data_IF_799446570729
#
_entry.id   IF_799446570729
#
_cell.length_a   1.000
_cell.length_b   1.000
_cell.length_c   1.000
_cell.angle_alpha   90.00
_cell.angle_beta   90.00
_cell.angle_gamma   90.00
#
_symmetry.space_group_name_H-M   'P 1'
#
loop_
_entity.id
_entity.type
_entity.pdbx_description
1 polymer ?
#
# COMPACT_ATOMS: atom_id res chain seq x y z
N UNK A 1 23.88 12.18 3.86
CA UNK A 1 23.72 13.06 4.95
C UNK A 1 22.14 14.14 4.42
N UNK A 2 21.06 13.21 4.85
CA UNK A 2 19.92 14.24 4.21
C UNK A 2 19.62 15.19 4.72
N UNK A 3 19.47 16.25 3.95
CA UNK A 3 19.17 17.69 4.45
C UNK A 3 17.92 17.40 5.27
N UNK A 4 18.10 18.60 5.95
CA UNK A 4 16.89 18.65 6.82
C UNK A 4 15.50 19.73 6.63
N UNK A 5 14.82 18.73 5.84
CA UNK A 5 13.76 19.25 5.25
C UNK A 5 13.07 20.14 6.04
N UNK A 6 12.02 21.44 5.68
CA UNK A 6 12.19 22.74 6.26
C UNK A 6 10.42 22.10 6.62
N UNK A 7 9.95 22.39 8.03
CA UNK A 7 8.26 21.23 8.18
C UNK A 7 7.79 22.68 7.50
N UNK A 8 6.66 22.41 6.95
CA UNK A 8 5.79 23.53 6.65
C UNK A 8 5.23 24.01 8.07
N UNK A 9 5.44 25.69 7.81
CA UNK A 9 4.53 26.38 9.22
C UNK A 9 3.21 26.76 8.72
N UNK A 10 2.60 26.58 9.44
CA UNK A 10 0.85 27.06 9.31
C UNK A 10 0.42 27.79 10.51
N UNK A 11 -0.01 29.03 9.97
CA UNK A 11 -0.29 29.89 10.98
C UNK A 11 -1.52 29.90 11.17
N UNK A 12 -1.91 29.97 12.50
CA UNK A 12 -3.20 29.59 12.94
C UNK A 12 -3.08 30.49 14.67
N UNK A 13 -4.79 30.81 14.80
CA UNK A 13 -4.70 31.95 15.61
C UNK A 13 -5.72 30.84 17.20
N UNK A 14 -4.87 30.95 18.44
CA UNK A 14 -5.34 30.38 19.51
C UNK A 14 -6.64 30.58 19.75
N UNK A 15 -7.63 29.94 20.80
CA UNK A 15 -8.92 30.78 21.22
C UNK A 15 -8.83 31.63 21.83
N UNK A 16 -7.88 32.27 22.62
CA UNK A 16 -6.92 33.42 23.21
C UNK A 16 -6.79 34.30 22.34
N UNK A 17 -6.84 34.56 20.72
CA UNK A 17 -7.12 35.95 19.98
C UNK A 17 -5.52 35.48 19.60
N UNK A 18 -4.54 34.96 20.57
CA UNK A 18 -3.17 35.33 19.79
C UNK A 18 -2.51 34.53 18.61
N UNK A 19 -1.64 34.77 17.94
CA UNK A 19 -0.79 34.30 16.90
C UNK A 19 -0.21 33.44 17.19
N UNK A 20 -0.58 32.15 16.81
CA UNK A 20 0.74 31.02 16.80
C UNK A 20 0.93 30.28 15.42
N UNK A 21 2.64 29.74 15.59
CA UNK A 21 2.65 29.38 14.23
C UNK A 21 3.25 27.67 14.74
N UNK A 22 1.95 27.10 14.06
CA UNK A 22 2.16 25.23 14.56
C UNK A 22 3.10 24.96 13.18
N UNK A 23 3.61 23.67 13.42
CA UNK A 23 4.48 23.01 12.58
C UNK A 23 3.40 22.16 11.74
N UNK A 24 3.19 21.99 10.35
CA UNK A 24 2.69 21.05 9.83
C UNK A 24 3.52 19.61 9.55
N UNK A 25 2.98 18.89 9.70
CA UNK A 25 3.80 17.66 9.17
C UNK A 25 3.28 16.78 7.91
N UNK A 26 3.98 16.56 6.99
CA UNK A 26 3.93 15.95 5.83
C UNK A 26 3.35 14.91 5.06
N UNK A 27 2.21 15.26 4.96
CA UNK A 27 1.00 14.13 4.11
C UNK A 27 1.84 13.04 3.66
N UNK A 28 1.56 11.57 4.03
CA UNK A 28 2.45 10.43 3.09
C UNK A 28 1.87 10.49 1.63
N UNK A 29 2.50 10.11 0.82
CA UNK A 29 2.22 9.98 -0.51
C UNK A 29 1.12 8.75 -0.59
N UNK A 30 0.50 8.92 -2.10
CA UNK A 30 -0.50 7.40 -1.83
C UNK A 30 0.77 6.43 -2.21
N UNK A 31 -0.26 5.27 -1.85
CA UNK A 31 0.36 4.10 -2.38
C UNK A 31 0.35 3.82 -3.47
N UNK A 32 1.15 2.92 -4.29
CA UNK A 32 1.15 2.25 -5.53
C UNK A 32 1.11 0.76 -5.70
N UNK A 33 0.65 0.11 -6.54
CA UNK A 33 0.62 -1.42 -7.01
C UNK A 33 2.14 -1.40 -7.12
N UNK A 34 2.85 -2.77 -6.87
CA UNK A 34 4.23 -3.72 -6.84
C UNK A 34 4.42 -4.05 -8.60
N UNK A 35 2.99 -3.99 -9.03
CA UNK A 35 3.50 -4.76 -10.59
C UNK A 35 3.26 -3.31 -11.36
N UNK A 36 2.46 -2.63 -11.39
CA UNK A 36 1.70 -1.97 -12.70
C UNK A 36 2.55 -0.45 -12.33
N UNK A 37 2.25 -0.21 -10.54
CA UNK A 37 2.58 1.29 -10.21
C UNK A 37 1.15 1.60 -10.03
N UNK A 38 0.04 1.60 -10.86
CA UNK A 38 -1.05 2.32 -10.33
C UNK A 38 -1.20 2.40 -8.76
N UNK A 39 -1.92 3.53 -8.35
CA UNK A 39 -2.35 3.86 -7.28
C UNK A 39 -3.30 3.01 -6.81
N UNK A 40 -3.56 2.79 -5.43
CA UNK A 40 -4.02 1.42 -4.62
C UNK A 40 -5.26 2.65 -3.89
N UNK A 41 -6.31 2.23 -3.79
CA UNK A 41 -7.58 2.28 -3.46
C UNK A 41 -7.85 2.02 -1.86
N UNK A 42 -8.58 2.51 -1.38
CA UNK A 42 -8.69 1.64 0.44
C UNK A 42 -7.68 1.54 1.12
N UNK A 43 -6.90 2.23 0.72
CA UNK A 43 -5.14 2.17 1.76
C UNK A 43 -5.39 3.40 2.16
N UNK A 44 -4.95 3.61 3.60
CA UNK A 44 -4.61 5.16 4.18
C UNK A 44 -3.34 5.49 3.89
N UNK A 45 -3.63 7.01 2.98
CA UNK A 45 -3.00 7.92 2.74
C UNK A 45 -2.98 9.45 3.50
N UNK A 46 -2.10 10.14 3.54
CA UNK A 46 -2.11 11.64 3.77
C UNK A 46 -1.99 11.60 5.75
N UNK A 47 -2.11 10.10 6.24
CA UNK A 47 -1.41 9.90 7.18
C UNK A 47 -0.22 9.82 7.88
N UNK A 48 0.20 10.26 9.44
CA UNK A 48 1.67 9.71 9.75
C UNK A 48 2.04 8.10 9.63
N UNK A 49 3.08 7.56 9.68
CA UNK A 49 3.45 6.70 9.93
C UNK A 49 2.33 5.68 11.82
N UNK A 50 3.18 6.40 12.50
CA UNK A 50 2.18 6.28 13.80
C UNK A 50 0.77 6.60 13.95
N UNK A 51 0.53 7.13 13.31
CA UNK A 51 -1.34 7.35 12.86
C UNK A 51 -1.67 6.07 12.07
N UNK A 52 -1.23 5.38 11.46
CA UNK A 52 -1.67 4.56 10.53
C UNK A 52 -1.41 3.09 11.30
N UNK A 53 -0.58 3.00 12.03
CA UNK A 53 -0.09 2.25 13.03
C UNK A 53 -1.45 1.96 14.04
N UNK A 54 -1.86 3.02 14.62
CA UNK A 54 -3.20 2.90 15.59
C UNK A 54 -4.49 2.89 15.02
N UNK A 55 -4.12 2.88 13.89
CA UNK A 55 -5.51 2.17 12.87
C UNK A 55 -5.77 0.88 13.00
N UNK A 56 -7.53 0.07 13.32
CA UNK A 56 -7.98 -1.35 13.05
C UNK A 56 -7.59 -1.60 11.73
N UNK A 57 -6.82 -3.25 11.96
CA UNK A 57 -6.74 -4.28 10.74
C UNK A 57 -7.13 -3.63 9.44
N UNK A 58 -8.77 -3.66 9.55
CA UNK A 58 -9.48 -3.33 8.33
C UNK A 58 -9.90 -1.72 7.94
N UNK A 59 -9.05 -0.88 8.53
CA UNK A 59 -8.84 0.61 8.09
C UNK A 59 -7.19 0.46 7.57
N UNK A 60 -6.31 -0.62 7.94
CA UNK A 60 -5.12 -0.33 7.30
C UNK A 60 -4.83 -0.60 6.06
N UNK A 61 -6.19 -1.36 5.51
CA UNK A 61 -5.89 -2.58 4.47
C UNK A 61 -7.20 -3.63 4.12
N UNK A 62 -7.58 -3.10 2.62
CA UNK A 62 -8.76 -4.19 2.40
C UNK A 62 -8.38 -5.89 2.93
N UNK A 63 -9.57 -6.42 3.03
CA UNK A 63 -9.45 -7.81 3.76
C UNK A 63 -9.55 -8.35 2.43
N UNK A 64 -8.97 -8.48 0.97
CA UNK A 64 -8.43 -9.80 -0.05
C UNK A 64 -7.10 -9.94 -0.11
N UNK A 65 -7.17 -11.21 -0.44
CA UNK A 65 -5.93 -11.33 -0.79
C UNK A 65 -5.20 -10.20 -1.48
N UNK A 66 -3.60 -10.19 -0.71
CA UNK A 66 -3.10 -9.31 -1.45
C UNK A 66 -3.25 -7.79 -1.24
N UNK A 67 -4.40 -7.56 -0.25
CA UNK A 67 -4.98 -6.15 -0.22
C UNK A 67 -3.41 -5.23 0.34
N UNK A 68 -3.66 -3.88 -0.34
CA UNK A 68 -3.07 -3.02 0.12
C UNK A 68 -1.42 -3.19 -0.57
N UNK A 69 -1.01 -4.43 -1.46
CA UNK A 69 0.04 -4.48 -2.14
C UNK A 69 -0.23 -4.24 -3.62
N UNK A 70 -1.42 -5.00 -4.04
CA UNK A 70 -1.79 -5.06 -5.54
C UNK A 70 -2.80 -4.30 -5.71
N UNK A 71 -3.03 -3.81 -7.14
CA UNK A 71 -4.61 -3.45 -7.51
C UNK A 71 -5.62 -4.50 -8.23
N UNK A 72 -6.61 -4.45 -8.00
CA UNK A 72 -7.85 -5.40 -8.29
C UNK A 72 -7.48 -6.14 -9.98
N UNK A 73 -7.26 -5.65 -10.69
CA UNK A 73 -6.69 -6.51 -12.15
C UNK A 73 -5.47 -6.84 -11.97
N UNK A 74 -4.56 -6.49 -11.30
CA UNK A 74 -3.47 -7.17 -10.91
C UNK A 74 -3.31 -8.56 -10.05
N UNK A 75 -4.06 -8.58 -9.05
CA UNK A 75 -4.53 -9.36 -8.05
C UNK A 75 -5.34 -10.85 -8.85
N UNK A 76 -6.05 -10.20 -9.94
CA UNK A 76 -7.00 -11.11 -10.94
C UNK A 76 -6.03 -11.92 -10.83
N UNK A 77 -4.77 -11.87 -12.51
CA UNK A 77 -3.96 -12.41 -12.59
C UNK A 77 -3.11 -13.16 -12.00
N UNK A 78 -2.58 -13.00 -11.02
CA UNK A 78 -2.05 -13.20 -9.65
C UNK A 78 -2.26 -14.71 -9.37
N UNK A 79 -4.06 -14.52 -9.32
CA UNK A 79 -4.94 -15.89 -8.57
C UNK A 79 -5.38 -16.65 -9.87
N UNK A 80 -5.44 -16.14 -11.06
CA UNK A 80 -5.68 -17.04 -12.62
C UNK A 80 -4.34 -17.75 -12.49
N UNK A 81 -3.50 -16.91 -12.35
CA UNK A 81 -2.02 -17.91 -12.30
C UNK A 81 -1.45 -18.95 -11.61
N UNK A 82 -1.98 -18.47 -10.39
CA UNK A 82 -1.87 -19.71 -9.50
C UNK A 82 -2.60 -20.65 -9.36
N UNK A 83 -4.31 -20.42 -9.90
CA UNK A 83 -5.24 -21.63 -10.23
C UNK A 83 -4.47 -22.43 -11.37
N UNK A 84 -4.17 -21.75 -12.60
CA UNK A 84 -3.41 -22.99 -13.29
C UNK A 84 -2.14 -23.44 -12.56
N UNK A 85 -1.09 -23.00 -12.16
CA UNK A 85 -0.58 -24.10 -11.98
C UNK A 85 -0.94 -25.10 -10.73
N UNK A 86 -2.03 -24.62 -9.98
CA UNK A 86 -2.81 -25.98 -9.30
C UNK A 86 -3.40 -26.79 -9.86
N UNK A 87 -3.54 -26.19 -11.34
CA UNK A 87 -4.00 -27.41 -12.19
C UNK A 87 -2.95 -27.88 -12.81
N UNK A 88 -1.98 -27.53 -12.75
CA UNK A 88 -0.32 -28.05 -13.15
C UNK A 88 -0.24 -28.17 -15.05
N UNK A 89 -1.43 -26.76 -15.82
CA UNK A 89 -1.51 -26.72 -17.03
C UNK A 89 -0.26 -25.48 -17.21
N UNK A 90 0.48 -25.01 -16.19
CA UNK A 90 1.67 -24.14 -16.50
C UNK A 90 2.99 -24.84 -15.55
N UNK A 91 4.20 -24.21 -15.82
CA UNK A 91 5.14 -24.24 -15.05
C UNK A 91 5.24 -23.12 -14.49
N UNK A 92 6.14 -23.47 -13.20
CA UNK A 92 6.43 -21.63 -12.61
C UNK A 92 7.35 -20.81 -13.53
N UNK A 93 8.07 -21.84 -14.38
CA UNK A 93 9.18 -21.06 -15.49
C UNK A 93 8.59 -20.63 -16.61
N UNK A 94 7.21 -20.51 -16.98
CA UNK A 94 6.79 -20.29 -17.39
C UNK A 94 6.05 -18.58 -17.51
N UNK A 95 5.91 -18.21 -16.18
CA UNK A 95 5.46 -17.30 -15.64
C UNK A 95 6.73 -16.11 -15.58
N UNK A 96 5.78 -14.95 -15.74
CA UNK A 96 6.96 -13.59 -15.77
C UNK A 96 7.29 -13.70 -14.76
N UNK A 97 8.93 -13.04 -14.45
CA UNK A 97 9.41 -13.09 -12.90
C UNK A 97 9.38 -12.26 -12.69
N UNK A 98 8.61 -11.20 -12.72
CA UNK A 98 7.84 -9.83 -11.69
C UNK A 98 7.16 -10.82 -10.95
N UNK A 99 6.36 -11.58 -11.49
CA UNK A 99 5.30 -12.63 -11.31
C UNK A 99 5.36 -13.74 -9.97
N UNK A 100 6.27 -14.86 -10.31
CA UNK A 100 6.77 -15.34 -10.08
C UNK A 100 6.55 -15.67 -8.05
N UNK A 101 7.03 -14.76 -7.80
CA UNK A 101 7.30 -14.87 -6.13
C UNK A 101 6.20 -14.39 -6.11
N UNK A 102 5.04 -13.70 -6.46
CA UNK A 102 3.40 -13.70 -5.90
C UNK A 102 2.50 -14.70 -6.13
N UNK A 103 3.00 -15.26 -7.10
CA UNK A 103 2.23 -16.46 -7.38
C UNK A 103 2.57 -17.89 -6.38
N UNK A 104 3.77 -17.72 -6.44
CA UNK A 104 3.75 -19.04 -5.40
C UNK A 104 3.71 -18.71 -3.65
N UNK A 105 3.47 -17.51 -3.44
CA UNK A 105 2.64 -16.67 -1.89
C UNK A 105 1.11 -16.89 -2.31
N UNK A 106 0.83 -16.88 -3.61
CA UNK A 106 -0.82 -17.12 -3.28
C UNK A 106 -0.99 -18.73 -3.26
N UNK A 107 -0.37 -19.78 -3.94
CA UNK A 107 -0.43 -21.02 -3.71
C UNK A 107 0.22 -21.49 -2.53
N UNK A 108 0.96 -20.93 -1.64
CA UNK A 108 0.70 -21.06 -0.20
C UNK A 108 -0.35 -20.80 0.60
N UNK A 109 -0.70 -19.92 0.33
CA UNK A 109 -2.32 -19.28 0.95
C UNK A 109 -3.51 -20.14 0.19
N UNK A 110 -3.45 -21.09 -0.53
CA UNK A 110 -4.55 -21.78 -1.27
C UNK A 110 -4.66 -23.21 -0.85
N UNK A 111 -3.09 -23.71 -0.49
CA UNK A 111 -2.92 -24.74 0.69
C UNK A 111 -3.83 -24.53 1.80
#
# INVERSE_FOLDING_TARGET
MASAKQKRKKFTRTVSGRKRIATARKKTGKRSCILCGKQLHGVPHGRTKAQVSGLGKSEKKPSVIFGGILCSSCRRLVIDEAAMLRQKSKSIQEIDLSRQKLVTQAMERMK
#
